data_IF_661969770637
#
_entry.id   IF_661969770637
#
_cell.length_a   1.000
_cell.length_b   1.000
_cell.length_c   1.000
_cell.angle_alpha   90.00
_cell.angle_beta   90.00
_cell.angle_gamma   90.00
#
_symmetry.space_group_name_H-M   'P 1'
#
loop_
_entity.id
_entity.type
_entity.pdbx_description
1 polymer ?
#
# COMPACT_ATOMS: atom_id res chain seq x y z
N UNK A 1 -31.35 11.64 34.37
CA UNK A 1 -30.00 11.17 34.14
C UNK A 1 -29.38 9.90 33.65
N UNK A 2 -28.70 9.40 33.02
CA UNK A 2 -28.59 8.11 32.55
C UNK A 2 -27.37 7.23 33.29
N UNK A 3 -27.86 6.05 33.76
CA UNK A 3 -26.99 5.49 34.65
C UNK A 3 -25.07 5.23 34.08
N UNK A 4 -24.76 4.78 35.45
CA UNK A 4 -23.06 4.48 35.03
C UNK A 4 -23.19 3.42 33.76
N UNK A 5 -24.33 2.28 34.36
CA UNK A 5 -24.38 1.67 32.94
C UNK A 5 -24.26 1.83 31.81
N UNK A 6 -25.32 2.57 31.74
CA UNK A 6 -25.84 3.67 30.03
C UNK A 6 -24.07 4.05 29.61
N UNK A 7 -23.35 4.75 30.42
CA UNK A 7 -22.28 5.56 30.60
C UNK A 7 -21.18 4.26 30.15
N UNK A 8 -20.84 3.19 30.79
CA UNK A 8 -19.75 2.23 30.49
C UNK A 8 -20.02 1.67 28.93
N UNK A 9 -21.31 1.29 28.64
CA UNK A 9 -21.59 0.82 27.66
C UNK A 9 -21.33 2.02 25.85
N UNK A 10 -21.67 2.75 26.09
CA UNK A 10 -21.51 3.65 25.51
C UNK A 10 -20.15 4.26 25.21
N UNK A 11 -18.95 3.97 26.39
CA UNK A 11 -17.62 4.02 25.99
C UNK A 11 -17.24 3.26 25.65
N UNK A 12 -17.49 1.74 25.30
CA UNK A 12 -17.51 0.46 25.23
C UNK A 12 -17.88 1.10 23.73
N UNK A 13 -18.88 1.11 23.25
CA UNK A 13 -18.96 1.03 21.85
C UNK A 13 -18.36 2.09 21.28
N UNK A 14 -18.12 3.16 21.56
CA UNK A 14 -17.19 4.50 20.78
C UNK A 14 -15.83 4.45 20.88
N UNK A 15 -15.21 3.44 21.46
CA UNK A 15 -14.31 2.59 21.44
C UNK A 15 -13.69 1.97 20.33
N UNK A 16 -15.45 0.89 20.31
CA UNK A 16 -15.02 0.00 18.90
C UNK A 16 -15.42 0.65 17.46
N UNK A 17 -16.17 2.03 17.73
CA UNK A 17 -16.51 2.33 16.27
C UNK A 17 -15.24 2.98 16.11
N UNK A 18 -14.41 3.69 16.64
CA UNK A 18 -12.70 4.32 16.76
C UNK A 18 -12.16 3.29 16.02
N UNK A 19 -11.67 1.87 16.43
CA UNK A 19 -11.09 0.89 16.08
C UNK A 19 -11.87 0.64 14.45
N UNK A 20 -13.03 0.30 14.16
CA UNK A 20 -13.51 0.21 13.03
C UNK A 20 -13.11 1.07 12.37
N UNK A 21 -13.26 2.58 12.61
CA UNK A 21 -12.86 3.31 11.47
C UNK A 21 -11.56 3.80 11.02
N UNK A 22 -10.53 3.57 12.44
CA UNK A 22 -8.96 3.43 12.03
C UNK A 22 -8.83 2.15 11.24
N UNK A 23 -9.74 1.11 11.30
CA UNK A 23 -9.73 -0.06 10.34
C UNK A 23 -9.74 0.00 8.72
N UNK A 24 -11.03 0.73 9.15
CA UNK A 24 -11.60 1.41 7.82
C UNK A 24 -10.38 2.07 6.18
N UNK A 25 -9.96 2.94 7.49
CA UNK A 25 -8.78 4.28 6.62
C UNK A 25 -7.44 3.13 6.53
N UNK A 26 -6.80 2.37 7.23
CA UNK A 26 -5.87 1.49 6.99
C UNK A 26 -5.99 0.30 5.73
N UNK A 27 -7.77 0.14 5.26
CA UNK A 27 -7.94 -1.02 4.48
C UNK A 27 -7.49 -0.15 3.06
N UNK A 28 -8.46 1.64 2.79
CA UNK A 28 -8.64 2.25 2.08
C UNK A 28 -7.06 2.74 1.56
N UNK A 29 -6.15 2.98 2.45
CA UNK A 29 -4.81 3.39 2.20
C UNK A 29 -4.06 2.43 1.78
N UNK A 30 -3.90 1.30 2.12
CA UNK A 30 -3.66 -0.05 1.64
C UNK A 30 -3.88 -0.39 -0.03
N UNK A 31 -5.68 -0.05 0.01
CA UNK A 31 -6.19 -0.59 -1.46
C UNK A 31 -5.57 1.17 -2.62
N UNK A 32 -5.25 2.21 -1.99
CA UNK A 32 -4.87 2.99 -3.04
C UNK A 32 -3.39 2.80 -3.02
N UNK A 33 -2.52 2.15 -2.31
CA UNK A 33 -0.90 2.35 -2.00
C UNK A 33 -0.95 0.79 -3.05
N UNK A 34 -1.72 0.05 -3.21
CA UNK A 34 -1.47 -1.49 -4.03
C UNK A 34 -2.15 -0.67 -5.84
N UNK A 35 -3.31 0.26 -5.89
CA UNK A 35 -3.39 0.32 -7.31
C UNK A 35 -2.01 1.23 -7.49
N UNK A 36 -1.90 2.28 -6.64
CA UNK A 36 -0.25 3.38 -7.27
C UNK A 36 0.79 2.18 -8.13
N UNK A 37 0.83 1.43 -6.96
CA UNK A 37 2.13 0.44 -7.56
C UNK A 37 1.42 0.25 -8.33
N UNK A 38 0.59 -0.77 -8.84
CA UNK A 38 0.31 -1.11 -9.98
C UNK A 38 0.05 -0.15 -11.22
N UNK A 39 0.08 0.87 -11.33
CA UNK A 39 -0.13 2.30 -11.99
C UNK A 39 1.06 2.28 -12.02
N UNK A 40 2.30 2.57 -11.23
CA UNK A 40 3.91 2.91 -11.37
C UNK A 40 4.29 2.06 -12.33
N UNK A 41 4.35 0.83 -12.02
CA UNK A 41 4.56 -0.40 -12.84
C UNK A 41 4.29 -0.76 -14.06
N UNK A 42 2.98 -0.46 -14.42
CA UNK A 42 2.31 -0.22 -15.86
C UNK A 42 3.33 1.07 -16.29
N UNK A 43 3.11 2.04 -15.88
CA UNK A 43 3.38 3.24 -16.67
C UNK A 43 5.23 3.16 -17.02
N UNK A 44 5.82 2.48 -15.79
CA UNK A 44 7.20 2.03 -16.19
C UNK A 44 7.91 0.82 -17.57
N UNK A 45 6.52 0.12 -17.07
CA UNK A 45 6.24 -0.99 -18.66
C UNK A 45 6.01 -0.36 -20.07
N UNK A 46 5.63 1.04 -19.97
CA UNK A 46 5.00 1.21 -21.23
C UNK A 46 6.56 2.12 -21.73
N UNK A 47 6.89 2.96 -20.64
CA UNK A 47 8.09 4.14 -20.44
C UNK A 47 9.21 3.69 -21.05
N UNK A 48 9.69 1.91 -21.01
CA UNK A 48 10.85 0.72 -21.41
C UNK A 48 10.15 0.65 -23.06
N UNK A 49 8.85 0.44 -23.04
CA UNK A 49 8.74 -0.18 -24.57
C UNK A 49 8.44 0.93 -25.52
N UNK A 50 8.25 2.14 -25.28
CA UNK A 50 8.78 3.56 -25.70
C UNK A 50 9.93 4.13 -26.06
N UNK A 51 10.84 3.74 -24.96
CA UNK A 51 11.81 4.17 -25.01
C UNK A 51 13.13 2.94 -26.16
N UNK A 52 12.62 1.58 -25.66
CA UNK A 52 12.87 1.09 -26.74
C UNK A 52 12.82 0.84 -28.36
N UNK A 53 11.49 1.44 -28.52
CA UNK A 53 11.11 1.73 -29.92
C UNK A 53 11.69 2.73 -30.70
N UNK A 54 11.90 3.91 -29.69
CA UNK A 54 12.76 5.53 -30.28
C UNK A 54 13.77 4.74 -30.62
N UNK A 55 14.59 4.32 -29.90
CA UNK A 55 16.03 4.10 -30.21
C UNK A 55 16.18 2.70 -31.12
N UNK A 56 15.23 2.21 -31.54
CA UNK A 56 15.23 1.34 -33.01
C UNK A 56 15.09 2.17 -34.17
N UNK A 57 14.14 3.29 -33.72
CA UNK A 57 14.29 3.81 -34.84
C UNK A 57 14.84 5.29 -35.34
N UNK A 58 16.03 5.46 -34.33
CA UNK A 58 17.38 5.95 -34.34
C UNK A 58 18.27 5.50 -34.79
N UNK A 59 18.59 3.95 -34.42
CA UNK A 59 19.53 3.14 -35.34
C UNK A 59 19.36 2.49 -36.96
N UNK A 60 17.78 2.66 -36.97
CA UNK A 60 17.14 3.03 -38.46
C UNK A 60 17.53 4.23 -39.60
N UNK A 61 17.12 5.09 -39.14
CA UNK A 61 17.80 6.44 -39.84
C UNK A 61 19.49 6.78 -39.72
N UNK A 62 20.59 6.52 -39.04
CA UNK A 62 21.82 6.52 -38.89
C UNK A 62 22.32 5.78 -40.17
N UNK A 63 21.59 4.77 -40.85
CA UNK A 63 22.34 4.26 -41.94
C UNK A 63 22.06 4.65 -43.42
N UNK A 64 21.36 5.88 -43.34
CA UNK A 64 21.43 6.87 -44.60
C UNK A 64 22.16 8.30 -44.45
N UNK A 65 23.42 8.00 -43.68
CA UNK A 65 24.39 8.96 -44.07
C UNK A 65 25.39 8.46 -43.40
N UNK A 66 26.07 8.42 -44.22
CA UNK A 66 27.59 7.02 -43.84
C UNK A 66 28.30 7.34 -45.56
N UNK A 67 28.71 8.58 -45.76
CA UNK A 67 29.78 9.06 -47.00
C UNK A 67 30.61 10.07 -46.59
N UNK A 68 31.81 10.32 -46.55
CA UNK A 68 32.80 11.29 -46.79
C UNK A 68 33.82 11.67 -44.91
N UNK A 69 34.48 10.96 -45.10
CA UNK A 69 35.75 11.84 -44.39
C UNK A 69 36.81 11.89 -45.39
N UNK A 70 37.29 13.11 -44.90
CA UNK A 70 38.87 12.77 -44.74
C UNK A 70 39.65 13.12 -43.36
N UNK A 71 40.69 12.44 -43.12
CA UNK A 71 41.68 12.79 -42.09
C UNK A 71 42.69 13.91 -42.29
N UNK A 72 43.52 14.03 -41.08
CA UNK A 72 45.02 14.55 -41.18
C UNK A 72 45.88 14.27 -40.21
N UNK A 73 46.93 14.33 -39.94
CA UNK A 73 48.10 13.69 -38.81
C UNK A 73 48.54 14.82 -38.34
N UNK A 74 49.60 15.58 -37.33
CA UNK A 74 50.48 14.70 -37.29
C UNK A 74 51.37 15.19 -35.82
N UNK A 75 52.15 14.45 -35.15
CA UNK A 75 53.47 15.08 -34.66
C UNK A 75 53.52 14.85 -32.98
N UNK A 76 53.92 13.37 -32.31
CA UNK A 76 54.91 12.85 -31.93
C UNK A 76 55.88 14.38 -31.05
N UNK A 77 56.78 14.38 -30.10
CA UNK A 77 57.12 13.44 -29.36
C UNK A 77 58.00 13.79 -27.78
N UNK A 78 57.56 13.28 -26.57
CA UNK A 78 58.84 13.11 -25.66
C UNK A 78 58.59 12.62 -24.33
N UNK A 79 58.88 11.32 -24.33
CA UNK A 79 59.22 10.53 -22.83
C UNK A 79 60.53 9.90 -22.82
N UNK A 80 60.98 10.09 -22.26
CA UNK A 80 62.06 9.25 -21.34
C UNK A 80 62.55 9.61 -20.28
N UNK A 81 62.89 8.55 -19.00
CA UNK A 81 63.47 9.10 -17.67
C UNK A 81 62.21 8.94 -16.62
N UNK A 82 61.31 8.33 -16.33
CA UNK A 82 61.12 8.09 -15.06
C UNK A 82 60.12 6.50 -14.95
N UNK A 83 60.28 5.34 -15.88
CA UNK A 83 59.75 4.26 -15.96
C UNK A 83 60.54 2.58 -15.60
N UNK A 84 59.97 2.48 -14.48
CA UNK A 84 59.39 1.49 -14.12
C UNK A 84 59.42 1.04 -13.01
N UNK A 85 59.89 1.90 -11.72
CA UNK A 85 58.56 1.76 -10.25
C UNK A 85 57.40 2.71 -10.44
N UNK A 86 56.77 3.54 -11.06
CA UNK A 86 55.29 3.76 -11.32
C UNK A 86 54.82 3.24 -12.23
N UNK A 87 54.78 2.17 -13.01
CA UNK A 87 54.34 1.60 -14.47
C UNK A 87 54.10 0.00 -13.28
N UNK A 88 54.74 -0.39 -12.58
CA UNK A 88 53.95 -1.74 -11.83
C UNK A 88 52.74 -1.40 -10.72
N UNK A 89 52.97 -0.02 -10.12
CA UNK A 89 51.83 0.91 -8.94
C UNK A 89 50.98 1.07 -10.00
N UNK A 90 50.62 1.70 -11.15
CA UNK A 90 49.59 1.80 -11.92
C UNK A 90 49.24 0.61 -13.22
N UNK A 91 49.78 -0.57 -12.83
CA UNK A 91 49.30 -1.70 -13.16
C UNK A 91 48.37 -2.09 -12.07
N UNK A 92 49.12 -2.11 -10.93
CA UNK A 92 48.33 -2.84 -9.47
C UNK A 92 46.94 -2.20 -9.40
N UNK A 93 46.85 -0.46 -9.75
CA UNK A 93 45.90 0.21 -9.36
C UNK A 93 44.69 -0.34 -10.48
N UNK A 94 45.40 -0.14 -12.10
CA UNK A 94 44.18 -0.65 -13.40
C UNK A 94 43.51 -1.82 -13.10
N UNK A 95 44.22 -3.00 -12.55
CA UNK A 95 43.63 -4.03 -11.80
C UNK A 95 42.51 -4.10 -10.88
N UNK A 96 42.99 -3.09 -9.55
CA UNK A 96 41.87 -3.08 -8.23
C UNK A 96 40.67 -2.62 -9.08
N UNK A 97 40.77 -1.66 -10.18
CA UNK A 97 39.38 -0.82 -10.47
C UNK A 97 38.63 -1.79 -11.80
N UNK A 98 39.37 -2.66 -12.35
CA UNK A 98 38.93 -3.62 -12.88
C UNK A 98 37.99 -4.74 -12.07
N UNK A 99 38.70 -5.26 -10.88
CA UNK A 99 38.43 -6.09 -9.74
C UNK A 99 37.33 -5.45 -9.21
N UNK A 100 37.30 -4.14 -8.80
CA UNK A 100 35.66 -3.09 -8.46
C UNK A 100 34.70 -3.15 -9.26
N UNK A 101 34.86 -2.75 -10.66
CA UNK A 101 34.17 -2.93 -11.65
C UNK A 101 33.60 -4.25 -11.94
N UNK A 102 33.85 -5.69 -11.59
CA UNK A 102 33.38 -6.75 -11.47
C UNK A 102 32.66 -6.99 -10.22
N UNK A 103 33.30 -6.45 -9.12
CA UNK A 103 32.46 -6.69 -7.80
C UNK A 103 30.99 -6.06 -7.82
N UNK A 104 30.91 -4.43 -8.62
CA UNK A 104 29.80 -3.91 -8.66
C UNK A 104 28.97 -4.56 -9.90
N UNK A 105 29.30 -4.95 -11.18
CA UNK A 105 28.35 -6.17 -11.83
C UNK A 105 28.02 -7.40 -11.31
N UNK A 106 28.47 -7.78 -10.51
CA UNK A 106 28.20 -8.62 -9.59
C UNK A 106 27.24 -8.63 -8.52
N UNK A 107 27.34 -7.24 -8.06
CA UNK A 107 26.49 -6.70 -7.03
C UNK A 107 25.36 -6.29 -7.39
N UNK A 108 25.33 -5.65 -8.81
CA UNK A 108 24.12 -5.20 -9.66
C UNK A 108 22.77 -6.39 -9.49
N UNK A 109 24.10 -7.59 -10.35
CA UNK A 109 23.42 -8.85 -11.02
C UNK A 109 22.38 -9.47 -9.77
N UNK A 110 23.34 -9.93 -8.64
CA UNK A 110 22.25 -10.42 -7.50
C UNK A 110 21.49 -9.72 -6.67
N UNK A 111 21.60 -8.55 -6.95
CA UNK A 111 20.81 -7.07 -5.86
C UNK A 111 19.60 -7.62 -6.90
N UNK A 112 19.42 -7.42 -8.31
CA UNK A 112 18.48 -7.42 -9.02
C UNK A 112 17.65 -8.88 -8.89
N UNK A 113 18.15 -9.38 -9.14
CA UNK A 113 17.91 -11.50 -8.57
C UNK A 113 16.83 -11.66 -7.34
N UNK A 114 17.86 -10.70 -6.12
CA UNK A 114 16.92 -10.88 -4.89
C UNK A 114 15.32 -9.82 -4.97
N UNK A 115 15.54 -8.63 -5.75
CA UNK A 115 14.57 -7.28 -5.99
C UNK A 115 13.37 -8.64 -6.86
N UNK A 116 14.12 -9.06 -7.82
CA UNK A 116 12.88 -9.87 -8.50
C UNK A 116 12.30 -11.15 -7.52
N UNK A 117 12.79 -11.83 -7.04
CA UNK A 117 12.34 -12.63 -6.32
C UNK A 117 11.72 -12.15 -4.77
N UNK A 118 11.87 -11.22 -4.87
CA UNK A 118 11.07 -10.56 -3.63
C UNK A 118 9.57 -10.59 -4.16
N UNK A 119 10.17 -9.38 -5.41
CA UNK A 119 8.93 -8.60 -6.28
C UNK A 119 7.75 -9.90 -6.84
N UNK A 120 8.34 -11.29 -7.37
CA UNK A 120 7.62 -12.43 -7.47
C UNK A 120 6.63 -13.24 -6.21
N UNK A 121 7.34 -13.28 -5.34
CA UNK A 121 6.77 -13.73 -4.22
C UNK A 121 5.37 -12.75 -3.21
N UNK A 122 6.21 -11.27 -3.28
CA UNK A 122 4.82 -10.60 -3.10
C UNK A 122 3.58 -10.63 -4.08
N UNK A 123 3.48 -10.80 -5.38
CA UNK A 123 2.95 -10.69 -6.29
C UNK A 123 2.11 -12.17 -6.41
N UNK A 124 2.74 -13.32 -5.89
CA UNK A 124 2.49 -14.66 -5.98
C UNK A 124 1.05 -14.48 -4.54
N UNK A 125 1.73 -13.63 -3.21
CA UNK A 125 1.13 -13.70 -1.99
C UNK A 125 -0.70 -12.57 -2.63
N UNK A 126 -0.31 -11.45 -3.43
CA UNK A 126 -1.11 -10.36 -3.42
C UNK A 126 -2.32 -10.89 -4.56
N UNK A 127 -2.13 -12.22 -5.17
CA UNK A 127 -2.87 -13.31 -6.43
C UNK A 127 -3.46 -13.86 -5.59
N UNK A 128 -3.23 -14.86 -4.27
CA UNK A 128 -3.97 -15.86 -3.98
C UNK A 128 -5.05 -15.79 -2.70
N UNK A 129 -4.51 -14.34 -2.46
CA UNK A 129 -5.84 -14.05 -1.22
C UNK A 129 -6.66 -12.81 -1.53
N UNK A 130 -7.77 -13.18 -2.49
CA UNK A 130 -8.92 -12.45 -2.82
C UNK A 130 -10.17 -13.03 -2.35
N UNK A 131 -10.50 -12.27 -1.38
CA UNK A 131 -11.28 -12.67 -0.40
C UNK A 131 -13.35 -12.81 -1.60
N UNK A 132 -13.80 -13.64 -1.30
CA UNK A 132 -15.36 -13.92 -2.01
C UNK A 132 -16.54 -13.08 -1.06
N UNK A 133 -16.35 -11.81 -1.66
CA UNK A 133 -17.07 -11.21 -0.16
C UNK A 133 -18.58 -11.54 -0.61
N UNK A 134 -19.12 -11.74 -1.72
CA UNK A 134 -20.66 -12.26 -2.08
C UNK A 134 -21.08 -13.25 -1.68
N UNK A 135 -20.37 -14.07 -1.17
CA UNK A 135 -20.51 -15.62 -0.46
C UNK A 135 -20.19 -15.51 0.80
N UNK A 136 -20.00 -13.91 1.58
CA UNK A 136 -19.48 -14.84 2.81
C UNK A 136 -20.47 -14.68 3.46
N UNK A 137 -20.62 -15.69 4.74
CA UNK A 137 -21.45 -15.79 5.53
C UNK A 137 -21.18 -14.83 6.80
N UNK A 138 -22.11 -13.66 6.91
CA UNK A 138 -21.81 -12.61 7.61
C UNK A 138 -22.02 -12.77 9.12
N UNK A 139 -23.26 -14.20 9.57
CA UNK A 139 -22.78 -14.16 10.79
C UNK A 139 -22.41 -15.44 11.43
N UNK A 140 -21.35 -15.98 10.45
CA UNK A 140 -20.11 -17.08 10.46
C UNK A 140 -19.08 -15.99 11.04
N UNK A 141 -19.09 -15.21 10.92
CA UNK A 141 -17.62 -14.16 10.53
C UNK A 141 -16.66 -13.84 12.13
N UNK A 142 -15.73 -14.91 12.74
CA UNK A 142 -15.17 -14.51 13.89
C UNK A 142 -14.51 -13.26 13.65
N UNK A 143 -13.82 -12.98 13.05
CA UNK A 143 -13.58 -11.46 12.71
C UNK A 143 -13.92 -10.58 12.51
N UNK A 144 -14.80 -9.38 12.64
CA UNK A 144 -15.06 -8.38 11.41
C UNK A 144 -14.32 -7.33 10.80
N UNK A 145 -13.14 -7.58 11.16
CA UNK A 145 -11.62 -6.71 11.05
C UNK A 145 -10.97 -6.94 10.08
N UNK A 146 -11.01 -8.64 9.83
CA UNK A 146 -10.55 -9.33 8.71
C UNK A 146 -10.90 -10.32 8.58
N UNK A 147 -11.89 -10.70 7.22
CA UNK A 147 -12.08 -11.56 6.81
C UNK A 147 -11.21 -12.35 6.07
N UNK A 148 -9.88 -12.07 5.78
CA UNK A 148 -9.30 -12.53 4.93
C UNK A 148 -8.40 -11.50 4.04
N UNK A 149 -6.95 -11.32 3.32
CA UNK A 149 -6.87 -10.57 2.60
C UNK A 149 -6.35 -9.48 3.75
N UNK A 150 -6.35 -9.00 4.69
CA UNK A 150 -6.33 -8.10 5.66
C UNK A 150 -7.68 -7.15 4.91
N UNK A 151 -8.80 -7.24 4.68
CA UNK A 151 -10.25 -6.63 4.11
C UNK A 151 -10.97 -6.84 5.12
N UNK A 152 -11.63 -5.76 5.94
CA UNK A 152 -12.96 -5.78 6.85
C UNK A 152 -14.03 -5.81 6.19
N UNK A 153 -15.22 -6.49 7.27
CA UNK A 153 -16.26 -6.67 6.58
C UNK A 153 -17.17 -5.71 6.49
N UNK A 154 -16.87 -4.44 6.23
CA UNK A 154 -17.75 -3.24 6.78
C UNK A 154 -16.55 -2.61 5.39
N UNK A 155 -15.36 -2.75 4.32
CA UNK A 155 -14.76 -2.17 3.22
C UNK A 155 -15.46 -1.21 2.67
N UNK A 156 -16.91 -1.66 2.18
CA UNK A 156 -17.61 -0.66 1.08
C UNK A 156 -18.50 0.28 2.03
N UNK A 157 -18.53 -0.21 3.47
CA UNK A 157 -19.52 1.31 3.98
C UNK A 157 -18.88 2.82 3.43
N UNK A 158 -20.40 3.28 3.60
CA UNK A 158 -20.38 4.57 3.29
C UNK A 158 -20.68 5.66 4.60
N UNK A 159 -20.63 6.56 4.74
CA UNK A 159 -21.28 7.70 5.54
C UNK A 159 -22.66 7.09 6.02
N UNK A 160 -23.42 7.20 4.73
CA UNK A 160 -24.92 6.98 5.80
C UNK A 160 -24.60 5.27 6.33
N UNK A 161 -24.20 4.03 5.86
CA UNK A 161 -24.00 2.83 6.52
C UNK A 161 -22.87 2.81 7.78
N UNK A 162 -22.18 4.30 8.05
CA UNK A 162 -21.66 4.41 9.27
C UNK A 162 -22.78 5.13 10.41
N UNK A 163 -23.22 5.95 9.69
CA UNK A 163 -24.66 6.62 10.19
C UNK A 163 -25.69 5.46 10.80
N UNK A 164 -26.36 4.90 10.18
CA UNK A 164 -27.56 3.93 10.31
C UNK A 164 -26.83 2.85 11.03
N UNK A 165 -25.72 2.64 11.13
CA UNK A 165 -25.13 1.53 12.16
C UNK A 165 -25.08 1.83 13.94
N UNK A 166 -24.77 3.12 13.63
CA UNK A 166 -24.56 3.96 14.69
C UNK A 166 -25.93 4.05 15.54
N UNK A 167 -26.61 5.35 14.59
CA UNK A 167 -28.24 4.65 15.11
C UNK A 167 -28.77 3.65 15.61
N UNK A 168 -28.70 2.74 14.74
CA UNK A 168 -29.38 1.23 15.39
C UNK A 168 -28.63 0.99 16.55
N UNK A 169 -27.44 1.32 17.24
CA UNK A 169 -26.74 1.24 18.36
C UNK A 169 -27.23 1.88 19.35
N UNK A 170 -27.33 3.41 19.16
CA UNK A 170 -28.09 4.33 20.16
C UNK A 170 -29.13 3.55 20.37
N UNK A 171 -29.85 3.64 19.18
CA UNK A 171 -31.37 3.29 19.77
C UNK A 171 -31.47 1.47 20.19
N UNK A 172 -31.12 0.90 20.45
CA UNK A 172 -30.55 -0.72 20.41
C UNK A 172 -30.49 -0.05 22.21
N UNK A 173 -29.14 0.77 22.62
CA UNK A 173 -28.44 0.69 23.79
C UNK A 173 -29.41 1.56 24.69
N UNK A 174 -30.42 2.39 24.00
CA UNK A 174 -31.38 3.49 24.31
C UNK A 174 -32.78 2.59 25.42
N UNK A 175 -33.22 1.70 24.42
CA UNK A 175 -34.17 0.50 25.02
C UNK A 175 -33.53 -0.68 26.16
N UNK A 176 -32.23 -0.70 26.07
CA UNK A 176 -31.77 -0.91 27.05
C UNK A 176 -31.70 -0.44 28.23
N UNK A 177 -30.87 0.59 28.15
CA UNK A 177 -30.69 1.65 29.40
C UNK A 177 -31.90 2.00 29.68
N UNK A 178 -33.56 1.97 29.05
CA UNK A 178 -34.24 2.64 29.82
C UNK A 178 -34.94 1.77 30.53
N UNK A 179 -34.64 0.02 30.36
CA UNK A 179 -34.87 -0.90 31.39
C UNK A 179 -34.37 -0.93 32.70
N UNK A 180 -33.22 -0.38 32.60
CA UNK A 180 -32.11 -0.71 33.67
C UNK A 180 -31.95 0.53 34.73
N UNK A 181 -32.76 1.66 33.44
CA UNK A 181 -32.64 3.06 34.70
C UNK A 181 -34.06 3.52 35.05
N UNK A 182 -35.02 2.88 34.69
CA UNK A 182 -36.52 3.14 35.24
C UNK A 182 -37.19 2.19 36.41
N UNK A 183 -36.88 2.40 37.52
CA UNK A 183 -37.53 1.66 38.36
C UNK A 183 -39.07 1.42 39.02
N UNK A 184 -39.93 1.01 37.30
CA UNK A 184 -40.93 0.84 37.22
C UNK A 184 -41.42 -0.16 36.36
N UNK A 185 -42.20 -1.39 37.32
CA UNK A 185 -42.40 -2.25 36.90
C UNK A 185 -43.54 -2.50 35.54
N UNK A 186 -44.22 -1.47 35.71
CA UNK A 186 -45.48 -1.45 34.70
C UNK A 186 -45.21 -0.57 33.96
N UNK A 187 -43.48 0.31 33.76
CA UNK A 187 -42.95 0.70 32.30
C UNK A 187 -42.03 -0.38 31.66
N UNK A 188 -42.24 -1.23 30.88
CA UNK A 188 -41.87 -2.25 29.81
C UNK A 188 -40.23 -1.17 28.50
N UNK A 189 -41.14 -0.35 28.26
CA UNK A 189 -40.53 0.06 27.62
C UNK A 189 -41.17 1.68 26.56
N UNK A 190 -40.58 2.23 25.68
CA UNK A 190 -40.48 3.61 25.38
C UNK A 190 -41.51 3.74 24.43
N UNK A 191 -42.75 5.16 24.87
CA UNK A 191 -43.94 5.17 24.02
C UNK A 191 -43.08 5.55 22.60
N UNK A 192 -43.48 5.73 21.27
CA UNK A 192 -42.98 6.35 20.52
C UNK A 192 -43.16 7.70 20.34
N UNK A 193 -43.87 8.29 21.19
CA UNK A 193 -44.32 9.40 20.98
C UNK A 193 -43.26 10.57 21.62
N UNK A 194 -42.41 9.76 22.85
CA UNK A 194 -41.68 10.19 23.54
C UNK A 194 -39.92 10.16 23.57
N UNK A 195 -40.19 8.83 22.56
CA UNK A 195 -38.80 8.50 21.80
C UNK A 195 -37.67 9.84 21.59
N UNK A 196 -38.22 10.89 21.34
CA UNK A 196 -37.44 12.12 20.74
C UNK A 196 -36.97 12.11 21.93
N UNK A 197 -37.64 12.56 23.33
CA UNK A 197 -37.28 13.15 24.68
C UNK A 197 -36.47 12.49 25.24
N UNK A 198 -36.21 10.93 25.33
CA UNK A 198 -35.48 10.01 25.71
C UNK A 198 -34.29 10.21 25.41
N UNK A 199 -34.80 10.32 23.41
CA UNK A 199 -32.99 10.30 23.17
C UNK A 199 -32.50 11.05 23.26
N UNK A 200 -32.90 12.92 23.49
CA UNK A 200 -31.90 13.71 23.68
C UNK A 200 -31.42 13.84 25.35
N UNK A 201 -32.43 13.10 26.08
CA UNK A 201 -31.77 12.60 27.55
C UNK A 201 -30.48 12.12 27.50
N UNK A 202 -30.26 10.39 27.08
CA UNK A 202 -29.28 10.50 26.53
C UNK A 202 -28.15 9.92 25.87
N UNK A 203 -28.29 10.67 24.70
CA UNK A 203 -27.32 11.33 23.86
C UNK A 203 -27.27 12.60 23.69
#
# INVERSE_FOLDING_TARGET
TPSDWFQQKWVEWQKALQQWHAKHGEYKASVAKKEAAKAAKKAAAAAKEAAKKEAAAKESEEKKEGDAAPMDEDKEEKAEKKDEEKEEKKEEEEEKWVEWQKALQQWHAKHGEYKASVAKKEAAKAAEETVDFENVDVFGVNDIMNIGASTPLFKDFQFEDWTMMSLRFELHLLAHAFRHDVEDPERTGIHLDHLAFYYNKYF
#
